data_IF_920793745722
#
_entry.id   IF_920793745722
#
_cell.length_a   1.000
_cell.length_b   1.000
_cell.length_c   1.000
_cell.angle_alpha   90.00
_cell.angle_beta   90.00
_cell.angle_gamma   90.00
#
_symmetry.space_group_name_H-M   'P 1'
#
loop_
_entity.id
_entity.type
_entity.pdbx_description
1 polymer ?
#
# COMPACT_ATOMS: atom_id res chain seq x y z
N UNK A 1 2.75 11.71 -19.29
CA UNK A 1 2.14 12.66 -20.45
C UNK A 1 3.33 13.45 -21.29
N UNK A 2 2.98 13.53 -22.07
CA UNK A 2 3.83 14.15 -23.69
C UNK A 2 3.52 15.75 -23.59
N UNK A 3 5.07 16.12 -23.26
CA UNK A 3 4.80 18.03 -23.85
C UNK A 3 4.86 18.64 -24.90
N UNK A 4 3.66 18.98 -25.23
CA UNK A 4 3.83 19.78 -26.92
C UNK A 4 3.25 19.02 -27.94
N UNK A 5 2.27 17.93 -27.72
CA UNK A 5 1.96 17.48 -28.86
C UNK A 5 0.69 17.42 -28.99
N UNK A 6 0.22 18.89 -29.85
CA UNK A 6 -1.25 18.99 -30.42
C UNK A 6 -1.60 19.12 -31.72
N UNK A 7 -2.63 18.12 -31.72
CA UNK A 7 -2.87 17.46 -33.00
C UNK A 7 -4.53 17.58 -33.40
N UNK A 8 -4.56 17.69 -34.82
CA UNK A 8 -5.83 18.54 -35.67
C UNK A 8 -6.80 17.46 -34.57
N UNK A 9 -7.09 16.51 -34.80
CA UNK A 9 -8.38 15.51 -33.65
C UNK A 9 -7.85 14.55 -32.91
N UNK A 10 -8.59 14.22 -32.31
CA UNK A 10 -8.27 13.33 -31.41
C UNK A 10 -9.57 12.23 -31.11
N UNK A 11 -8.95 10.67 -31.18
CA UNK A 11 -10.02 10.13 -30.92
C UNK A 11 -10.00 9.46 -29.59
N UNK A 12 -11.08 8.75 -28.97
CA UNK A 12 -11.35 7.61 -27.69
C UNK A 12 -11.72 6.71 -28.40
N UNK A 13 -10.82 5.24 -28.57
CA UNK A 13 -11.23 4.10 -29.14
C UNK A 13 -11.62 2.99 -27.98
N UNK A 14 -13.08 2.30 -28.14
CA UNK A 14 -13.23 1.27 -26.76
C UNK A 14 -13.20 2.30 -25.29
N UNK A 15 -14.07 1.41 -25.11
CA UNK A 15 -14.54 1.87 -23.40
C UNK A 15 -13.35 1.45 -22.41
N UNK A 16 -13.02 2.17 -21.49
CA UNK A 16 -11.98 2.09 -20.64
C UNK A 16 -12.50 2.61 -19.37
N UNK A 17 -12.15 1.60 -17.93
CA UNK A 17 -12.33 2.23 -16.66
C UNK A 17 -11.51 3.26 -16.28
N UNK A 18 -10.25 3.70 -17.17
CA UNK A 18 -9.53 4.51 -16.50
C UNK A 18 -9.66 5.58 -17.59
N UNK A 19 -10.79 5.64 -18.80
CA UNK A 19 -11.26 7.12 -19.24
C UNK A 19 -12.16 7.59 -17.96
N UNK A 20 -12.05 8.52 -17.78
CA UNK A 20 -12.33 9.49 -16.75
C UNK A 20 -12.47 10.93 -16.87
N UNK A 21 -13.48 11.74 -16.32
CA UNK A 21 -13.43 13.26 -16.92
C UNK A 21 -12.32 13.81 -16.99
N UNK A 22 -11.28 13.54 -16.31
CA UNK A 22 -9.59 14.38 -16.41
C UNK A 22 -9.11 14.22 -17.49
N UNK A 23 -8.95 12.77 -17.97
CA UNK A 23 -8.44 11.68 -18.66
C UNK A 23 -8.71 12.55 -20.26
N UNK A 24 -10.41 12.42 -19.52
CA UNK A 24 -11.39 13.23 -21.34
C UNK A 24 -10.51 14.58 -21.41
N UNK A 25 -10.73 15.42 -20.83
CA UNK A 25 -10.35 16.81 -20.64
C UNK A 25 -8.62 17.05 -21.29
N UNK A 26 -8.21 15.92 -20.41
CA UNK A 26 -6.53 16.26 -20.66
C UNK A 26 -6.07 15.58 -22.66
N UNK A 27 -7.11 14.59 -22.37
CA UNK A 27 -6.70 14.31 -23.94
C UNK A 27 -7.37 15.15 -24.81
N UNK A 28 -8.82 15.69 -24.76
CA UNK A 28 -9.69 16.42 -25.98
C UNK A 28 -9.01 17.55 -26.27
N UNK A 29 -8.22 18.21 -24.87
CA UNK A 29 -7.48 19.54 -25.21
C UNK A 29 -5.69 19.73 -25.62
N UNK A 30 -5.87 18.13 -26.41
CA UNK A 30 -4.90 18.43 -27.60
C UNK A 30 -5.25 18.47 -28.70
N UNK A 31 -7.14 18.73 -28.83
CA UNK A 31 -7.00 18.58 -30.45
C UNK A 31 -7.27 20.29 -30.95
N UNK A 32 -7.02 20.58 -31.92
CA UNK A 32 -7.18 22.02 -32.32
C UNK A 32 -5.60 22.35 -31.86
N UNK A 33 -5.00 22.89 -32.98
CA UNK A 33 -3.02 23.09 -33.24
C UNK A 33 -3.70 24.68 -33.10
N UNK A 34 -3.29 25.34 -32.20
CA UNK A 34 -3.25 27.17 -32.13
C UNK A 34 -2.61 27.47 -33.00
N UNK A 35 -3.55 28.27 -33.89
CA UNK A 35 -3.02 29.13 -35.22
C UNK A 35 -2.84 28.72 -36.55
N UNK A 36 -3.41 26.85 -36.41
CA UNK A 36 -3.14 26.54 -37.73
C UNK A 36 -5.08 26.12 -37.44
N UNK A 37 -5.78 25.07 -37.06
CA UNK A 37 -6.58 24.54 -36.97
C UNK A 37 -7.78 26.05 -36.34
N UNK A 38 -8.88 25.89 -37.22
CA UNK A 38 -9.99 26.58 -36.49
C UNK A 38 -10.68 26.32 -35.38
N UNK A 39 -10.78 24.68 -35.11
CA UNK A 39 -11.41 24.10 -34.12
C UNK A 39 -10.52 22.82 -34.39
N UNK A 40 -10.84 21.92 -32.82
CA UNK A 40 -10.39 20.34 -32.60
C UNK A 40 -11.23 19.94 -32.86
N UNK A 41 -11.22 18.99 -33.45
CA UNK A 41 -11.51 17.24 -33.82
C UNK A 41 -11.71 16.87 -32.97
N UNK A 42 -13.39 15.70 -32.07
CA UNK A 42 -13.05 14.85 -31.08
C UNK A 42 -14.11 14.07 -31.42
N UNK A 43 -13.55 12.44 -31.86
CA UNK A 43 -14.49 11.46 -32.63
C UNK A 43 -14.12 9.93 -31.30
N UNK A 44 -15.68 9.67 -30.97
CA UNK A 44 -15.31 8.26 -30.36
C UNK A 44 -15.88 7.67 -30.55
N UNK A 45 -15.08 6.12 -30.42
CA UNK A 45 -15.52 5.04 -31.41
C UNK A 45 -15.63 3.85 -30.15
N UNK A 46 -17.05 3.39 -30.22
CA UNK A 46 -17.50 1.87 -29.49
C UNK A 46 -17.21 2.61 -27.97
N UNK A 47 -17.95 3.89 -27.51
CA UNK A 47 -18.32 4.26 -26.08
C UNK A 47 -19.70 4.77 -25.68
N UNK A 48 -20.36 4.39 -25.12
CA UNK A 48 -21.71 4.53 -25.00
C UNK A 48 -22.16 6.21 -24.94
N UNK A 49 -23.01 6.63 -25.54
CA UNK A 49 -23.50 7.75 -25.26
C UNK A 49 -23.77 8.79 -24.11
N UNK A 50 -23.98 7.34 -23.10
CA UNK A 50 -24.15 8.03 -21.84
C UNK A 50 -23.07 8.08 -20.76
N UNK A 51 -21.90 7.20 -21.60
CA UNK A 51 -20.49 7.64 -21.16
C UNK A 51 -20.28 8.52 -21.60
N UNK A 52 -20.20 9.23 -23.39
CA UNK A 52 -19.66 10.42 -23.57
C UNK A 52 -20.32 11.45 -23.17
N UNK A 53 -21.65 11.34 -22.67
CA UNK A 53 -22.54 12.94 -22.04
C UNK A 53 -21.95 12.78 -20.72
N UNK A 54 -21.60 11.80 -19.52
CA UNK A 54 -20.66 11.98 -18.38
C UNK A 54 -19.70 12.82 -18.68
N UNK A 55 -18.27 12.21 -19.58
CA UNK A 55 -17.12 12.88 -20.08
C UNK A 55 -17.07 14.08 -20.08
N UNK A 56 -18.11 14.36 -21.20
CA UNK A 56 -18.46 15.78 -21.42
C UNK A 56 -19.14 16.97 -20.32
N UNK A 57 -19.91 16.68 -19.76
CA UNK A 57 -20.55 17.43 -18.51
C UNK A 57 -20.02 17.94 -17.35
N UNK A 58 -19.30 16.32 -16.78
CA UNK A 58 -18.52 16.05 -15.52
C UNK A 58 -17.36 16.96 -15.19
N UNK A 59 -17.36 17.58 -13.78
CA UNK A 59 -16.77 18.41 -13.45
C UNK A 59 -15.14 17.79 -13.76
N UNK A 60 -14.06 18.40 -13.86
CA UNK A 60 -12.80 17.72 -12.99
C UNK A 60 -12.83 17.68 -11.52
N UNK A 61 -12.20 16.55 -11.08
CA UNK A 61 -12.12 15.85 -9.87
C UNK A 61 -11.67 16.90 -9.19
N UNK A 62 -12.19 17.73 -7.77
CA UNK A 62 -11.39 18.00 -6.89
C UNK A 62 -9.81 17.13 -6.53
N UNK A 63 -8.95 18.33 -6.11
CA UNK A 63 -7.52 17.40 -5.56
C UNK A 63 -7.42 17.16 -4.43
N UNK A 64 -7.95 16.04 -4.27
CA UNK A 64 -8.38 14.87 -3.10
C UNK A 64 -6.46 14.90 -2.99
N UNK A 65 -6.15 14.73 -0.97
CA UNK A 65 -4.95 14.33 -0.98
C UNK A 65 -5.10 12.50 -0.53
N UNK A 66 -3.97 12.12 -0.59
CA UNK A 66 -4.07 10.86 0.21
C UNK A 66 -3.13 11.02 1.85
N UNK A 67 -3.39 10.30 2.88
CA UNK A 67 -2.63 10.26 4.04
C UNK A 67 -1.41 10.51 3.56
N UNK A 68 -0.44 11.41 3.96
CA UNK A 68 0.97 11.92 4.25
C UNK A 68 1.88 11.16 4.64
N UNK A 69 1.56 10.07 5.70
CA UNK A 69 1.86 9.64 6.79
C UNK A 69 2.68 8.29 6.34
N UNK A 70 3.85 7.85 6.16
CA UNK A 70 3.64 6.31 5.54
C UNK A 70 4.73 6.10 6.66
N UNK A 71 5.40 4.65 6.82
CA UNK A 71 6.62 4.21 7.84
C UNK A 71 7.64 4.65 7.22
N UNK A 72 8.20 4.52 6.02
CA UNK A 72 8.79 4.93 4.96
C UNK A 72 9.65 6.76 5.46
N UNK A 73 8.12 7.49 5.17
CA UNK A 73 8.66 9.04 5.33
C UNK A 73 9.35 9.46 7.04
N UNK A 74 8.71 8.76 7.75
CA UNK A 74 8.92 8.97 9.14
C UNK A 74 10.25 7.97 9.11
N UNK A 75 10.91 7.25 8.80
CA UNK A 75 12.23 7.13 8.59
C UNK A 75 13.22 7.54 8.04
N UNK A 76 12.47 8.19 7.21
CA UNK A 76 13.16 9.85 6.52
C UNK A 76 13.45 10.15 7.00
N UNK A 77 12.26 10.96 7.92
CA UNK A 77 12.79 12.22 8.92
C UNK A 77 13.86 11.76 10.24
N UNK A 78 13.51 10.69 10.58
CA UNK A 78 14.31 9.84 11.06
C UNK A 78 16.24 10.34 10.88
N UNK A 79 16.10 9.70 9.42
CA UNK A 79 17.55 9.95 8.87
C UNK A 79 17.94 11.32 8.30
N UNK A 80 17.41 11.93 8.16
CA UNK A 80 17.31 13.41 8.09
C UNK A 80 17.90 14.06 9.07
N UNK A 81 17.34 13.76 10.71
CA UNK A 81 17.28 14.17 11.61
C UNK A 81 18.96 13.45 12.58
N UNK A 82 19.21 12.35 12.35
CA UNK A 82 20.37 11.80 12.86
C UNK A 82 21.46 11.96 11.93
N UNK A 83 21.66 12.18 10.61
CA UNK A 83 22.35 12.52 9.52
C UNK A 83 22.90 14.07 9.66
N UNK A 84 22.18 15.10 10.34
CA UNK A 84 21.83 16.43 9.88
C UNK A 84 23.14 17.11 10.62
N UNK A 85 24.06 18.15 10.23
CA UNK A 85 25.02 19.50 10.94
C UNK A 85 24.11 19.82 11.55
N UNK A 86 23.46 20.02 11.21
CA UNK A 86 22.39 21.41 12.42
C UNK A 86 20.90 20.43 12.73
N UNK A 87 20.57 19.93 14.15
CA UNK A 87 19.87 19.02 14.38
C UNK A 87 18.35 19.98 14.48
N UNK A 88 18.74 21.30 14.78
CA UNK A 88 17.78 22.18 14.89
C UNK A 88 17.07 22.35 13.67
N UNK A 89 17.36 22.44 12.60
CA UNK A 89 16.95 23.15 11.37
C UNK A 89 16.56 21.56 10.65
N UNK A 90 17.15 20.12 10.51
CA UNK A 90 16.62 19.22 10.69
C UNK A 90 14.87 18.80 11.23
N UNK A 91 15.22 18.94 12.59
CA UNK A 91 13.17 19.22 13.57
C UNK A 91 12.92 20.33 12.55
N UNK A 92 13.01 21.73 12.65
CA UNK A 92 12.18 22.38 12.20
C UNK A 92 10.88 22.15 10.77
N UNK A 93 12.35 21.80 10.02
CA UNK A 93 12.04 21.08 8.21
C UNK A 93 10.72 19.98 8.87
N UNK A 94 11.32 18.97 9.38
CA UNK A 94 10.36 17.37 9.51
C UNK A 94 8.73 18.25 10.50
N UNK A 95 9.11 19.43 11.31
CA UNK A 95 7.53 19.57 11.98
C UNK A 95 6.90 20.24 11.31
N UNK A 96 7.57 20.61 9.79
CA UNK A 96 6.59 21.82 8.82
C UNK A 96 6.13 20.60 8.36
N UNK A 97 6.44 19.62 7.61
CA UNK A 97 6.11 17.99 7.01
C UNK A 97 4.86 18.06 7.97
N UNK A 98 5.40 17.49 8.54
CA UNK A 98 4.39 16.82 9.65
C UNK A 98 2.82 17.71 10.50
N UNK A 99 2.94 18.73 10.45
CA UNK A 99 2.05 20.25 10.96
C UNK A 99 1.40 20.35 10.12
N UNK A 100 1.89 20.55 8.60
CA UNK A 100 1.74 21.92 7.84
C UNK A 100 0.94 21.13 6.74
N UNK A 101 -0.09 19.92 6.75
CA UNK A 101 -0.51 18.69 5.27
C UNK A 101 -1.45 19.84 4.72
N UNK A 102 -1.54 19.45 3.24
CA UNK A 102 -2.63 20.62 2.76
C UNK A 102 -4.17 20.05 3.04
N UNK A 103 -4.06 18.63 3.92
CA UNK A 103 -5.39 18.18 3.95
C UNK A 103 -5.95 19.21 4.93
N UNK A 104 -5.22 19.91 5.91
CA UNK A 104 -5.52 20.60 7.86
C UNK A 104 -6.07 21.94 6.68
N UNK A 105 -6.98 21.86 6.37
CA UNK A 105 -8.01 23.32 5.65
C UNK A 105 -8.75 23.67 6.76
N UNK A 106 -9.32 23.00 7.25
CA UNK A 106 -10.75 23.30 8.71
C UNK A 106 -9.87 22.85 9.69
N UNK A 107 -9.96 23.86 10.99
CA UNK A 107 -9.63 23.88 12.27
C UNK A 107 -9.78 22.31 12.99
N UNK A 108 -10.96 21.89 12.64
CA UNK A 108 -11.28 20.26 12.99
C UNK A 108 -10.42 19.22 12.71
N UNK A 109 -10.34 19.37 11.69
CA UNK A 109 -9.56 18.74 9.79
C UNK A 109 -7.70 18.41 11.05
N UNK A 110 -7.81 19.91 10.87
CA UNK A 110 -6.23 19.89 11.62
C UNK A 110 -5.88 19.92 12.43
N UNK A 111 -6.76 19.70 13.21
CA UNK A 111 -6.74 19.06 15.21
C UNK A 111 -6.79 17.40 14.41
N UNK A 112 -7.67 16.72 14.11
CA UNK A 112 -7.34 15.25 14.49
C UNK A 112 -6.21 15.02 13.30
N UNK A 113 -5.80 15.18 12.32
CA UNK A 113 -4.86 15.67 11.14
C UNK A 113 -3.69 15.39 12.79
N UNK A 114 -3.31 16.15 13.35
CA UNK A 114 -2.40 17.19 14.24
C UNK A 114 -2.26 15.59 15.04
N UNK A 115 -2.85 14.80 15.29
CA UNK A 115 -3.64 14.10 16.98
C UNK A 115 -3.06 12.91 16.05
N UNK A 116 -3.33 12.56 14.99
CA UNK A 116 -3.43 11.26 14.09
C UNK A 116 -1.98 11.14 13.85
N UNK A 117 -1.09 12.24 13.66
CA UNK A 117 0.19 12.23 12.95
C UNK A 117 1.27 11.91 13.97
N UNK A 118 0.78 12.20 15.66
CA UNK A 118 1.65 12.31 16.46
C UNK A 118 1.53 10.76 17.09
N UNK A 119 0.29 10.39 17.49
CA UNK A 119 -0.12 8.96 18.00
C UNK A 119 0.82 8.24 16.89
N UNK A 120 0.93 8.32 15.19
CA UNK A 120 1.13 7.79 14.85
C UNK A 120 2.44 7.37 14.58
N UNK A 121 3.59 8.86 14.62
CA UNK A 121 4.97 8.54 14.97
C UNK A 121 5.39 8.47 16.12
N UNK A 122 4.57 7.67 17.10
CA UNK A 122 4.55 7.48 18.59
C UNK A 122 4.69 5.86 18.68
N UNK A 123 3.68 5.41 17.50
CA UNK A 123 3.12 4.02 17.62
C UNK A 123 3.87 3.49 16.65
N UNK A 124 4.64 4.17 14.90
CA UNK A 124 5.52 3.67 14.28
C UNK A 124 6.96 3.17 15.13
N UNK A 125 7.82 4.56 15.56
CA UNK A 125 8.52 4.12 16.94
C UNK A 125 8.73 2.95 17.46
N UNK A 126 7.61 2.67 17.98
CA UNK A 126 7.06 1.49 19.22
C UNK A 126 7.87 0.45 17.62
N UNK A 127 6.88 0.54 16.45
CA UNK A 127 6.55 -0.53 15.27
C UNK A 127 8.69 -1.09 14.94
N UNK A 128 9.01 0.13 14.84
CA UNK A 128 10.52 0.19 14.36
C UNK A 128 11.12 -0.31 15.24
N UNK A 129 11.32 0.19 16.45
CA UNK A 129 11.66 -0.60 17.62
C UNK A 129 11.96 -1.84 17.50
N UNK A 130 10.80 -2.59 17.82
CA UNK A 130 10.49 -3.84 18.50
C UNK A 130 10.89 -4.41 16.82
N UNK A 131 10.47 -3.74 15.34
CA UNK A 131 11.50 -4.78 14.59
C UNK A 131 13.09 -4.42 14.30
N UNK A 132 13.69 -4.32 15.19
CA UNK A 132 15.06 -4.05 15.35
C UNK A 132 15.55 -2.74 14.06
N UNK A 133 14.88 -2.44 13.79
CA UNK A 133 15.37 -0.89 12.62
C UNK A 133 15.44 0.07 13.19
N UNK A 134 15.58 0.53 14.37
CA UNK A 134 16.28 1.82 15.30
C UNK A 134 16.62 0.93 16.46
N UNK A 135 17.57 1.75 16.68
CA UNK A 135 18.20 1.78 17.92
C UNK A 135 17.54 2.71 18.88
N UNK A 136 17.56 2.44 20.80
CA UNK A 136 17.11 3.17 21.76
C UNK A 136 17.73 4.84 21.27
N UNK A 137 18.49 5.59 20.19
CA UNK A 137 18.50 6.95 19.66
C UNK A 137 17.72 7.75 18.62
N UNK A 138 17.13 6.60 18.29
CA UNK A 138 16.00 6.67 17.21
C UNK A 138 16.96 6.58 15.93
N UNK A 139 18.03 5.96 16.10
CA UNK A 139 19.21 6.17 15.10
C UNK A 139 18.60 4.89 14.02
N UNK A 140 18.63 5.02 12.49
CA UNK A 140 18.74 3.76 11.40
C UNK A 140 19.40 2.60 11.60
N UNK A 141 19.14 1.44 11.85
CA UNK A 141 20.44 0.35 11.83
C UNK A 141 19.75 -0.80 11.20
N UNK A 142 21.38 -1.38 10.83
CA UNK A 142 21.07 -2.40 9.73
C UNK A 142 20.29 -2.75 9.05
N UNK A 143 19.07 -3.54 8.81
CA UNK A 143 18.12 -3.53 7.46
C UNK A 143 17.11 -2.70 7.19
N UNK A 144 17.44 -1.19 8.11
CA UNK A 144 16.70 -0.40 8.00
C UNK A 144 17.16 0.67 6.45
N UNK A 145 18.09 0.63 5.83
CA UNK A 145 18.91 0.67 4.55
C UNK A 145 17.81 0.04 3.18
N UNK A 146 17.61 -1.47 3.88
CA UNK A 146 16.65 -1.85 2.64
C UNK A 146 15.74 -1.44 2.47
N UNK A 147 15.08 -1.21 3.34
CA UNK A 147 13.80 -0.60 3.67
C UNK A 147 13.53 0.68 3.15
N UNK A 148 14.37 1.37 3.04
CA UNK A 148 14.50 2.92 2.61
C UNK A 148 14.36 3.06 1.19
N UNK A 149 15.29 1.88 0.20
CA UNK A 149 15.84 2.05 -1.25
C UNK A 149 14.13 1.16 -1.37
N UNK A 150 13.46 0.18 -0.67
CA UNK A 150 12.92 -0.11 -1.73
C UNK A 150 10.98 0.47 -1.10
N UNK A 151 11.03 1.60 -0.62
CA UNK A 151 10.00 1.90 -0.35
C UNK A 151 8.76 2.10 -1.09
N UNK A 152 8.97 2.28 -2.47
CA UNK A 152 8.13 1.98 -3.25
C UNK A 152 7.23 0.88 -3.05
N UNK A 153 7.50 -0.12 -2.55
CA UNK A 153 7.06 -1.57 -2.83
C UNK A 153 6.79 -1.62 -0.89
N UNK A 154 6.34 -0.41 -0.35
CA UNK A 154 5.07 -0.41 0.86
C UNK A 154 3.77 -0.82 1.01
N UNK A 155 3.60 -1.99 2.03
CA UNK A 155 4.40 -2.09 3.10
C UNK A 155 4.93 -3.41 2.76
N UNK A 156 5.32 -4.43 1.77
CA UNK A 156 6.27 -5.74 1.44
C UNK A 156 7.30 -5.54 1.76
N UNK A 157 8.03 -4.16 1.46
CA UNK A 157 9.89 -3.51 1.93
C UNK A 157 9.56 -3.99 2.94
N UNK A 158 8.89 -3.45 4.69
CA UNK A 158 8.67 -3.94 5.69
C UNK A 158 8.76 -5.17 6.08
N UNK A 159 7.72 -5.36 5.28
CA UNK A 159 7.64 -7.34 5.59
C UNK A 159 8.88 -8.04 5.10
N UNK A 160 9.46 -7.81 3.92
CA UNK A 160 10.30 -8.13 3.37
C UNK A 160 11.85 -8.24 4.80
N UNK A 161 11.66 -7.11 5.35
CA UNK A 161 13.01 -7.21 6.75
C UNK A 161 12.90 -7.59 7.54
N UNK A 162 11.69 -7.89 8.17
CA UNK A 162 10.77 -9.04 8.95
C UNK A 162 11.58 -10.43 9.17
N UNK A 163 11.22 -10.74 7.59
CA UNK A 163 11.17 -12.15 7.05
C UNK A 163 12.96 -12.25 6.70
N UNK A 164 13.49 -11.04 6.49
CA UNK A 164 15.14 -11.70 6.72
C UNK A 164 15.76 -11.23 8.28
N UNK A 165 14.66 -10.82 8.97
CA UNK A 165 15.50 -11.06 10.71
C UNK A 165 15.05 -11.90 11.22
N UNK A 166 13.92 -12.48 10.33
CA UNK A 166 13.10 -14.15 11.42
C UNK A 166 13.76 -15.18 10.43
N UNK A 167 14.98 -15.18 9.92
CA UNK A 167 15.92 -15.75 9.01
C UNK A 167 15.08 -16.95 7.96
N UNK A 168 14.02 -16.56 8.00
CA UNK A 168 13.54 -17.39 6.71
C UNK A 168 14.01 -17.64 5.52
N UNK A 169 14.52 -16.57 5.23
CA UNK A 169 15.34 -16.70 3.64
C UNK A 169 17.07 -17.68 3.82
N UNK A 170 16.96 -17.95 5.30
CA UNK A 170 18.73 -18.89 5.47
C UNK A 170 17.65 -20.52 4.90
N UNK A 171 16.50 -20.46 5.69
CA UNK A 171 16.37 -21.74 5.52
C UNK A 171 15.65 -22.54 3.86
N UNK A 172 15.09 -21.77 3.20
CA UNK A 172 14.90 -21.63 1.62
C UNK A 172 16.24 -21.76 1.04
N UNK A 173 16.25 -22.80 0.37
CA UNK A 173 17.30 -23.32 -0.21
C UNK A 173 17.04 -23.22 -2.26
N UNK A 174 15.71 -23.27 -2.48
CA UNK A 174 15.59 -23.04 -3.67
C UNK A 174 15.45 -21.40 -4.03
N UNK A 175 16.40 -21.50 -5.24
CA UNK A 175 16.40 -19.55 -5.61
C UNK A 175 15.17 -19.61 -6.25
N UNK A 176 14.11 -20.66 -7.03
CA UNK A 176 13.05 -20.47 -6.97
C UNK A 176 11.69 -19.88 -6.14
N UNK A 177 12.17 -20.57 -4.85
CA UNK A 177 11.27 -20.40 -3.91
C UNK A 177 11.57 -19.35 -3.63
N UNK A 178 12.27 -18.49 -3.31
CA UNK A 178 12.77 -17.08 -3.12
C UNK A 178 12.18 -15.81 -3.90
N UNK A 179 12.23 -16.35 -5.90
CA UNK A 179 11.85 -15.50 -6.60
C UNK A 179 10.44 -15.54 -6.46
N UNK A 180 9.56 -16.76 -5.78
CA UNK A 180 8.21 -16.64 -6.00
C UNK A 180 7.56 -16.28 -4.75
N UNK A 181 8.28 -16.00 -3.58
CA UNK A 181 8.01 -15.44 -2.67
C UNK A 181 8.18 -13.90 -2.53
N UNK A 182 9.07 -13.28 -3.44
CA UNK A 182 9.32 -12.15 -3.94
C UNK A 182 8.32 -11.74 -4.82
N UNK A 183 7.72 -12.45 -5.32
CA UNK A 183 6.94 -11.92 -6.71
C UNK A 183 5.54 -12.02 -5.91
N UNK A 184 5.20 -13.05 -4.76
CA UNK A 184 3.85 -12.71 -4.07
C UNK A 184 3.76 -11.24 -3.48
N UNK A 185 5.12 -10.66 -3.12
CA UNK A 185 5.04 -9.25 -1.87
C UNK A 185 5.43 -8.44 -2.80
N UNK A 186 6.23 -8.48 -4.22
CA UNK A 186 6.08 -7.79 -5.11
C UNK A 186 5.37 -7.30 -5.86
N UNK A 187 4.63 -8.33 -6.30
CA UNK A 187 4.00 -8.12 -7.87
C UNK A 187 2.89 -7.98 -6.77
N UNK A 188 1.91 -6.92 -7.22
CA UNK A 188 0.81 -6.52 -6.95
C UNK A 188 -0.40 -6.21 -8.70
N UNK A 189 0.25 -7.05 -9.62
CA UNK A 189 -0.50 -7.50 -10.68
C UNK A 189 -1.52 -8.54 -10.58
N UNK A 190 -2.42 -8.17 -9.72
CA UNK A 190 -4.00 -8.83 -9.94
C UNK A 190 -4.28 -9.39 -11.47
N UNK A 191 -4.57 -10.21 -11.92
CA UNK A 191 -4.90 -10.75 -13.03
C UNK A 191 -6.02 -10.13 -13.83
N UNK A 192 -6.05 -9.80 -14.82
CA UNK A 192 -7.35 -8.42 -15.17
C UNK A 192 -8.48 -9.81 -15.58
N UNK A 193 -9.22 -9.88 -14.52
CA UNK A 193 -10.17 -10.69 -14.16
C UNK A 193 -11.53 -10.13 -15.21
N UNK A 194 -11.50 -8.99 -15.66
CA UNK A 194 -12.12 -8.36 -16.55
C UNK A 194 -12.84 -9.24 -17.84
N UNK A 195 -12.03 -10.47 -18.26
CA UNK A 195 -13.13 -11.38 -19.26
C UNK A 195 -13.78 -12.24 -18.21
N UNK A 196 -14.89 -12.59 -18.35
CA UNK A 196 -16.00 -12.93 -17.92
C UNK A 196 -16.01 -14.14 -17.08
N UNK A 197 -16.77 -14.47 -16.25
CA UNK A 197 -16.92 -15.88 -15.11
C UNK A 197 -17.09 -17.14 -16.09
N UNK A 198 -17.69 -16.95 -17.41
CA UNK A 198 -17.78 -18.22 -18.45
C UNK A 198 -16.10 -19.23 -18.75
N UNK A 199 -15.32 -18.20 -18.80
CA UNK A 199 -14.00 -18.50 -19.60
C UNK A 199 -12.82 -19.08 -18.89
N UNK A 200 -13.42 -18.94 -16.91
CA UNK A 200 -12.53 -19.26 -16.01
C UNK A 200 -12.31 -20.80 -16.09
N UNK A 201 -13.46 -21.95 -16.21
CA UNK A 201 -13.32 -22.47 -15.81
C UNK A 201 -12.26 -23.47 -17.13
N UNK A 202 -12.39 -22.81 -18.63
CA UNK A 202 -11.68 -23.45 -19.87
C UNK A 202 -10.17 -22.75 -19.49
N UNK A 203 -10.03 -21.93 -18.87
CA UNK A 203 -8.56 -21.28 -18.85
C UNK A 203 -8.06 -21.98 -17.85
N UNK A 204 -8.28 -22.37 -16.39
CA UNK A 204 -8.02 -23.57 -15.36
C UNK A 204 -7.61 -25.07 -16.13
N UNK A 205 -8.63 -24.88 -16.90
CA UNK A 205 -8.25 -26.77 -17.45
C UNK A 205 -6.89 -26.11 -18.50
N UNK A 206 -6.77 -25.26 -19.31
CA UNK A 206 -5.95 -25.30 -20.56
C UNK A 206 -4.78 -24.92 -19.40
N UNK A 207 -4.49 -24.30 -18.13
CA UNK A 207 -3.26 -24.01 -17.71
C UNK A 207 -2.49 -25.66 -17.33
N UNK A 208 -3.48 -26.40 -17.02
CA UNK A 208 -2.43 -27.43 -16.93
C UNK A 208 -1.61 -28.29 -18.31
N UNK A 209 -1.92 -27.86 -19.41
CA UNK A 209 -1.39 -27.72 -20.56
C UNK A 209 0.09 -26.52 -21.24
N UNK A 210 -0.33 -25.50 -20.47
CA UNK A 210 1.07 -24.52 -20.44
C UNK A 210 2.26 -24.49 -19.52
N UNK A 211 3.41 -24.12 -20.65
CA UNK A 211 4.56 -24.12 -19.70
C UNK A 211 5.01 -23.37 -18.29
N UNK A 212 4.47 -21.96 -18.96
CA UNK A 212 4.49 -21.26 -17.37
C UNK A 212 2.88 -21.62 -16.63
N UNK A 213 3.16 -21.34 -15.47
CA UNK A 213 1.90 -21.50 -14.42
C UNK A 213 1.21 -19.73 -14.39
N UNK A 214 0.65 -19.41 -15.42
CA UNK A 214 0.05 -17.61 -14.93
C UNK A 214 -0.45 -17.47 -13.41
N UNK A 215 -0.83 -18.50 -12.22
CA UNK A 215 -1.34 -17.70 -11.56
C UNK A 215 0.51 -18.51 -10.49
N UNK A 216 0.55 -17.24 -9.18
CA UNK A 216 1.45 -17.51 -8.23
C UNK A 216 0.87 -18.63 -7.68
N UNK A 217 1.38 -19.58 -7.08
CA UNK A 217 0.88 -20.62 -6.15
C UNK A 217 1.04 -20.05 -4.85
N UNK A 218 -0.11 -20.49 -3.67
CA UNK A 218 -0.07 -20.00 -1.98
C UNK A 218 1.33 -20.48 -1.90
N UNK A 219 1.67 -19.36 -0.73
CA UNK A 219 3.46 -19.40 -0.04
C UNK A 219 2.91 -21.05 0.58
N UNK A 220 3.90 -21.20 0.88
CA UNK A 220 3.91 -22.64 2.18
C UNK A 220 3.91 -21.95 3.92
N UNK A 221 2.86 -22.72 4.06
CA UNK A 221 2.17 -23.29 5.37
C UNK A 221 3.13 -22.22 6.24
N UNK A 222 4.70 -22.85 6.05
CA UNK A 222 5.52 -22.37 7.38
C UNK A 222 5.66 -20.58 7.14
N UNK A 223 5.62 -19.81 5.77
CA UNK A 223 6.41 -18.80 5.25
C UNK A 223 4.86 -18.34 5.59
N UNK A 224 3.67 -18.49 5.35
CA UNK A 224 2.06 -18.00 6.04
C UNK A 224 1.90 -17.98 7.23
N UNK A 225 2.72 -18.63 8.73
CA UNK A 225 2.64 -18.51 9.55
C UNK A 225 3.70 -17.33 9.92
N UNK A 226 4.62 -16.98 9.52
CA UNK A 226 5.54 -15.97 10.00
C UNK A 226 5.09 -14.70 9.86
N UNK A 227 3.96 -14.85 8.41
CA UNK A 227 3.88 -13.26 8.00
C UNK A 227 2.43 -13.07 8.65
N UNK A 228 1.67 -14.13 9.22
CA UNK A 228 -0.01 -14.05 10.31
C UNK A 228 1.43 -13.24 11.77
N UNK A 229 2.02 -13.93 12.05
CA UNK A 229 3.05 -13.69 12.97
C UNK A 229 3.58 -11.91 12.60
N UNK A 230 4.00 -11.40 12.40
CA UNK A 230 4.11 -10.28 11.37
C UNK A 230 2.79 -9.41 11.29
N UNK A 231 1.80 -10.26 11.30
CA UNK A 231 0.24 -8.77 11.01
C UNK A 231 -0.45 -9.21 12.69
N UNK A 232 0.17 -9.75 12.83
CA UNK A 232 -0.23 -10.04 14.44
C UNK A 232 0.71 -8.13 15.39
N UNK A 233 1.54 -8.34 15.09
CA UNK A 233 2.26 -7.59 15.72
C UNK A 233 1.48 -6.07 14.87
N UNK A 234 1.65 -5.68 14.19
CA UNK A 234 1.21 -5.06 13.25
C UNK A 234 -0.03 -4.38 14.12
N UNK A 235 -1.10 -5.46 14.09
CA UNK A 235 -2.70 -5.55 14.54
C UNK A 235 -2.43 -5.30 15.90
N UNK A 236 -1.62 -5.20 17.09
CA UNK A 236 -1.14 -4.60 18.06
C UNK A 236 -1.19 -3.84 18.53
N UNK A 237 0.22 -3.35 18.27
CA UNK A 237 0.77 -1.60 18.12
C UNK A 237 -0.41 -0.94 17.39
N UNK A 238 -1.08 -0.98 16.14
CA UNK A 238 -1.58 -0.06 15.46
C UNK A 238 -2.85 -0.52 15.74
N UNK A 239 -3.27 -1.20 16.95
CA UNK A 239 -4.87 -1.31 17.63
C UNK A 239 -4.69 -0.16 18.71
N UNK A 240 -3.41 0.10 19.36
CA UNK A 240 -3.38 0.80 20.47
C UNK A 240 -3.28 2.65 19.40
N UNK A 241 -2.83 2.33 18.71
CA UNK A 241 -2.72 3.68 17.83
C UNK A 241 -4.08 3.65 17.41
N UNK A 242 -5.35 3.36 17.22
CA UNK A 242 -6.88 3.76 17.02
C UNK A 242 -7.46 3.78 18.25
N UNK A 243 -7.18 2.85 19.35
CA UNK A 243 -7.60 3.13 20.37
C UNK A 243 -7.29 4.45 21.27
N UNK A 244 -5.64 4.88 21.09
CA UNK A 244 -5.57 6.15 21.73
C UNK A 244 -6.21 7.65 20.78
N UNK A 245 -6.31 7.67 19.80
CA UNK A 245 -6.61 8.45 18.98
C UNK A 245 -7.97 8.69 19.18
N UNK A 246 -8.60 7.65 19.02
CA UNK A 246 -10.14 8.13 19.81
C UNK A 246 -10.13 8.57 20.95
N UNK A 247 -9.26 7.58 22.07
CA UNK A 247 -9.51 8.63 23.58
C UNK A 247 -9.31 10.22 23.58
N UNK A 248 -8.07 10.54 23.09
CA UNK A 248 -7.60 11.47 22.88
C UNK A 248 -8.87 13.12 22.07
N UNK A 249 -9.16 12.29 20.91
CA UNK A 249 -10.46 13.00 20.45
C UNK A 249 -11.67 13.11 20.88
N UNK A 250 -11.99 12.04 21.72
CA UNK A 250 -13.29 11.78 22.64
C UNK A 250 -13.28 12.65 23.79
N UNK A 251 -11.98 13.15 24.15
CA UNK A 251 -11.34 14.53 25.78
C UNK A 251 -11.90 15.44 25.19
N UNK A 252 -11.44 15.85 23.74
CA UNK A 252 -12.40 17.30 23.17
C UNK A 252 -13.81 17.13 22.84
N UNK A 253 -14.24 16.51 22.88
CA UNK A 253 -15.99 16.67 22.15
C UNK A 253 -16.81 15.93 23.14
N UNK A 254 -16.34 16.23 24.54
CA UNK A 254 -17.26 15.64 25.96
C UNK A 254 -18.29 16.44 25.76
N UNK A 255 -18.66 17.30 25.48
CA UNK A 255 -20.13 18.28 25.29
C UNK A 255 -21.28 18.14 23.65
N UNK A 256 -20.49 17.28 23.36
CA UNK A 256 -21.34 17.21 22.07
C UNK A 256 -21.48 16.06 21.69
N UNK A 257 -21.23 14.75 22.81
CA UNK A 257 -21.98 12.98 21.93
C UNK A 257 -22.96 13.05 22.36
N UNK A 258 -23.51 13.94 23.28
CA UNK A 258 -24.90 13.20 24.38
C UNK A 258 -25.70 14.50 23.08
N UNK A 259 -25.58 14.60 21.86
CA UNK A 259 -26.63 15.04 21.30
C UNK A 259 -26.73 14.66 20.12
N UNK A 260 -27.83 14.77 19.53
CA UNK A 260 -28.58 14.36 18.36
C UNK A 260 -27.95 14.96 17.64
N UNK A 261 -27.48 14.91 16.15
CA UNK A 261 -26.80 15.83 15.08
C UNK A 261 -27.67 16.38 14.47
N UNK A 262 -29.26 15.89 14.27
CA UNK A 262 -30.36 16.31 13.83
C UNK A 262 -31.31 17.51 14.71
N UNK A 263 -31.37 16.66 15.32
CA UNK A 263 -32.46 17.32 16.08
C UNK A 263 -32.03 18.44 17.66
N UNK A 264 -30.91 17.43 17.81
CA UNK A 264 -29.87 18.80 19.00
C UNK A 264 -30.43 18.33 19.88
N UNK A 265 -31.43 16.99 20.17
CA UNK A 265 -31.80 17.04 21.36
C UNK A 265 -30.40 16.07 22.47
N UNK A 266 -30.43 16.70 23.83
CA UNK A 266 -29.49 16.05 24.17
C UNK A 266 -30.16 14.97 25.30
N UNK A 267 -29.34 14.11 25.42
CA UNK A 267 -29.66 12.43 26.00
C UNK A 267 -28.30 12.10 27.53
N UNK A 268 -28.32 13.89 27.54
CA UNK A 268 -27.22 13.60 29.18
C UNK A 268 -27.95 13.34 30.18
N UNK A 269 -27.58 12.23 31.06
CA UNK A 269 -28.39 11.98 32.26
C UNK A 269 -28.98 13.10 33.04
N UNK A 270 -30.06 13.48 33.16
CA UNK A 270 -30.82 14.53 34.03
C UNK A 270 -31.38 13.96 35.17
N UNK A 271 -31.93 14.71 36.11
CA UNK A 271 -33.38 14.10 37.16
C UNK A 271 -34.29 14.23 36.52
N UNK A 272 -34.79 14.54 35.54
CA UNK A 272 -36.23 14.27 34.68
C UNK A 272 -36.54 13.51 33.77
N UNK A 273 -35.41 13.07 33.50
CA UNK A 273 -35.80 11.44 32.98
C UNK A 273 -35.81 10.17 33.61
N UNK A 274 -37.15 9.59 34.03
CA UNK A 274 -37.57 8.60 34.36
C UNK A 274 -37.15 7.16 33.63
N UNK A 275 -36.77 6.32 34.65
CA UNK A 275 -36.43 4.85 33.84
C UNK A 275 -37.29 4.11 32.71
N UNK A 276 -37.46 4.84 31.64
CA UNK A 276 -38.60 4.35 30.50
C UNK A 276 -38.53 5.57 29.23
N UNK A 277 -37.78 6.50 29.50
CA UNK A 277 -37.63 7.74 28.60
C UNK A 277 -37.26 7.33 27.45
N UNK A 278 -36.69 7.56 26.04
CA UNK A 278 -36.59 7.55 24.91
C UNK A 278 -34.56 7.97 25.24
N UNK A 279 -33.89 9.19 26.27
CA UNK A 279 -33.57 9.65 26.58
C UNK A 279 -32.50 8.81 27.69
N UNK A 280 -33.61 8.79 28.58
CA UNK A 280 -32.90 7.08 29.64
C UNK A 280 -31.96 6.31 28.58
N UNK A 281 -33.01 5.31 27.94
CA UNK A 281 -31.84 4.36 27.13
C UNK A 281 -31.34 4.43 26.23
N UNK A 282 -30.91 5.77 25.32
CA UNK A 282 -30.00 6.26 24.43
C UNK A 282 -29.15 6.48 25.77
N UNK A 283 -29.19 7.14 26.72
CA UNK A 283 -27.64 7.97 27.84
C UNK A 283 -27.34 6.38 28.49
N UNK A 284 -28.20 4.84 28.87
CA UNK A 284 -27.95 3.80 28.96
C UNK A 284 -27.20 3.02 28.03
N UNK A 285 -27.46 2.99 26.82
CA UNK A 285 -26.33 2.35 25.45
C UNK A 285 -25.84 2.90 25.00
N UNK A 286 -25.29 4.07 25.11
CA UNK A 286 -24.47 4.93 25.19
C UNK A 286 -23.05 4.34 26.03
N UNK A 287 -23.88 5.17 27.55
CA UNK A 287 -22.63 4.16 28.49
C UNK A 287 -22.52 3.05 28.41
N UNK A 288 -22.86 1.89 27.81
CA UNK A 288 -22.07 0.86 27.81
C UNK A 288 -21.43 1.10 26.34
N UNK A 289 -21.35 1.63 25.31
CA UNK A 289 -20.39 2.00 24.54
C UNK A 289 -19.44 2.73 24.88
N UNK A 290 -19.39 3.33 25.82
CA UNK A 290 -18.27 4.00 26.20
C UNK A 290 -17.31 3.38 26.74
N UNK A 291 -17.58 1.99 27.16
CA UNK A 291 -16.12 0.85 27.41
C UNK A 291 -15.83 0.88 25.96
N UNK A 292 -15.81 1.00 24.69
CA UNK A 292 -15.13 1.07 23.41
C UNK A 292 -15.36 2.30 22.61
N UNK A 293 -14.00 2.97 23.18
CA UNK A 293 -14.42 4.41 23.14
C UNK A 293 -13.77 4.10 21.32
N UNK A 294 -12.88 3.54 20.84
CA UNK A 294 -12.54 3.41 19.48
C UNK A 294 -14.26 2.86 18.28
N UNK A 295 -14.55 2.33 18.79
CA UNK A 295 -15.67 1.95 17.53
C UNK A 295 -16.79 2.69 18.02
N UNK A 296 -17.68 3.06 16.49
CA UNK A 296 -18.75 3.78 16.46
C UNK A 296 -20.04 3.64 17.34
N UNK A 297 -20.79 4.75 17.21
CA UNK A 297 -22.13 4.18 18.42
C UNK A 297 -22.97 3.73 17.39
N UNK A 298 -22.50 4.15 16.00
CA UNK A 298 -23.27 3.11 14.95
C UNK A 298 -22.98 1.37 15.12
N UNK A 299 -21.55 1.45 15.18
CA UNK A 299 -21.65 -0.03 15.30
C UNK A 299 -21.28 -0.91 16.38
N UNK A 300 -21.20 0.06 17.33
CA UNK A 300 -21.29 -0.66 18.95
C UNK A 300 -22.80 -1.64 19.23
N UNK A 301 -23.44 -1.20 18.88
CA UNK A 301 -24.91 -2.18 19.01
C UNK A 301 -24.49 -3.57 18.56
N UNK A 302 -23.97 -3.69 17.62
CA UNK A 302 -23.86 -4.98 17.19
C UNK A 302 -23.01 -5.84 17.94
N UNK A 303 -22.11 -5.27 19.16
CA UNK A 303 -21.31 -5.96 19.74
C UNK A 303 -19.97 -5.90 19.63
N UNK A 304 -19.51 -5.52 18.25
CA UNK A 304 -18.30 -5.04 17.49
C UNK A 304 -17.22 -4.52 18.83
N UNK A 305 -16.35 -5.19 19.22
CA UNK A 305 -15.52 -4.53 20.20
C UNK A 305 -13.97 -4.03 18.99
N UNK A 306 -12.90 -3.37 19.95
CA UNK A 306 -12.07 -2.75 19.60
C UNK A 306 -10.71 -4.15 19.13
N UNK A 307 -10.81 -5.16 19.77
CA UNK A 307 -10.21 -6.54 19.90
C UNK A 307 -10.98 -7.01 18.26
N UNK A 308 -12.04 -7.14 18.04
CA UNK A 308 -12.81 -8.09 17.37
C UNK A 308 -12.34 -7.22 15.91
N UNK A 309 -12.33 -6.08 15.99
CA UNK A 309 -12.10 -5.28 14.75
C UNK A 309 -10.76 -5.01 14.44
N UNK A 310 -10.21 -5.03 15.10
CA UNK A 310 -8.12 -5.31 14.72
C UNK A 310 -7.97 -7.03 14.86
N UNK A 311 -8.55 -7.90 15.25
CA UNK A 311 -8.74 -9.34 14.91
C UNK A 311 -9.21 -9.37 13.35
N UNK A 312 -10.40 -8.87 12.41
CA UNK A 312 -11.07 -8.91 11.54
C UNK A 312 -10.13 -7.77 10.55
N UNK A 313 -9.16 -7.05 10.92
CA UNK A 313 -8.57 -5.75 10.05
C UNK A 313 -8.06 -6.65 8.80
N UNK A 314 -8.25 -5.65 8.19
CA UNK A 314 -7.84 -5.72 6.57
C UNK A 314 -7.47 -4.61 5.99
N UNK A 315 -7.02 -4.28 4.59
CA UNK A 315 -6.44 -2.85 4.47
C UNK A 315 -8.11 -2.19 3.03
N UNK A 316 -8.92 -3.37 3.05
CA UNK A 316 -10.31 -3.14 2.30
C UNK A 316 -11.58 -2.39 3.41
N UNK A 317 -11.23 -2.85 4.45
CA UNK A 317 -11.95 -2.50 5.70
C UNK A 317 -11.79 -0.97 5.97
N UNK A 318 -12.97 -0.14 5.67
CA UNK A 318 -13.02 1.12 5.76
C UNK A 318 -13.32 1.64 7.29
N UNK A 319 -13.13 3.35 7.62
CA UNK A 319 -13.56 3.93 8.68
C UNK A 319 -14.39 3.85 9.57
N UNK A 320 -15.89 3.73 8.82
CA UNK A 320 -16.82 3.65 8.87
C UNK A 320 -17.55 3.06 10.44
N UNK A 321 -16.79 1.72 10.55
CA UNK A 321 -17.09 1.06 11.98
C UNK A 321 -16.01 1.62 13.39
N UNK A 322 -15.59 2.70 12.97
CA UNK A 322 -14.68 3.82 13.96
C UNK A 322 -15.51 4.92 14.11
N UNK A 323 -15.00 5.47 15.54
CA UNK A 323 -15.65 6.51 16.34
C UNK A 323 -15.23 7.71 15.37
N UNK A 324 -14.07 8.10 14.53
CA UNK A 324 -13.67 8.94 14.05
C UNK A 324 -12.81 8.12 12.36
N UNK A 325 -12.74 9.28 11.47
CA UNK A 325 -12.40 9.10 10.28
C UNK A 325 -11.04 9.14 10.36
N UNK A 326 -10.63 7.75 10.06
CA UNK A 326 -8.87 7.53 10.31
C UNK A 326 -8.23 6.74 9.13
N UNK A 327 -7.13 7.24 8.83
CA UNK A 327 -6.43 6.38 7.52
C UNK A 327 -6.64 5.52 7.67
N UNK A 328 -6.88 3.87 7.33
CA UNK A 328 -6.26 2.32 8.03
C UNK A 328 -5.60 2.20 6.65
N UNK A 329 -5.51 2.88 5.76
CA UNK A 329 -4.59 2.77 4.30
C UNK A 329 -3.30 1.37 4.53
N UNK A 330 -2.63 0.38 3.53
CA UNK A 330 -1.53 -0.11 3.95
C UNK A 330 -0.43 1.21 4.40
N UNK A 331 -0.72 2.05 3.77
CA UNK A 331 0.71 3.52 4.28
C UNK A 331 0.94 3.56 5.62
N UNK A 332 -0.54 3.60 5.95
CA UNK A 332 -0.58 3.87 7.03
C UNK A 332 -0.54 3.04 8.53
N UNK A 333 -0.90 1.72 8.15
CA UNK A 333 -0.84 0.83 8.45
C UNK A 333 -0.67 -0.67 7.97
N UNK A 334 1.25 -0.45 8.33
CA UNK A 334 1.75 -1.27 7.62
C UNK A 334 1.18 -3.10 6.99
N UNK A 335 0.39 -3.73 7.37
CA UNK A 335 -1.03 -4.97 7.69
C UNK A 335 -0.26 -5.48 5.61
N UNK A 336 0.25 -6.66 5.76
CA UNK A 336 0.35 -7.05 4.36
C UNK A 336 -1.31 -8.49 4.45
N UNK A 337 -1.77 -8.25 3.37
CA UNK A 337 -2.85 -9.20 2.99
C UNK A 337 -2.51 -10.21 1.91
N UNK A 338 -2.00 -11.38 1.91
CA UNK A 338 -1.65 -12.19 0.77
C UNK A 338 -2.65 -13.00 0.25
N UNK A 339 -3.77 -13.31 1.17
CA UNK A 339 -5.18 -14.10 0.46
C UNK A 339 -5.81 -12.84 0.37
N UNK A 340 -5.97 -12.17 -0.15
CA UNK A 340 -6.64 -10.93 -0.25
C UNK A 340 -7.86 -11.23 -1.65
N UNK A 341 -9.01 -10.84 -0.97
CA UNK A 341 -10.36 -11.72 -1.86
C UNK A 341 -11.15 -10.43 -2.53
N UNK A 342 -11.73 -10.58 -3.59
CA UNK A 342 -12.40 -9.74 -3.96
C UNK A 342 -13.92 -9.55 -3.39
N UNK A 343 -14.47 -8.45 -3.73
CA UNK A 343 -15.87 -8.52 -3.27
C UNK A 343 -16.80 -9.66 -3.61
N UNK A 344 -16.65 -10.51 -3.84
CA UNK A 344 -17.51 -11.86 -4.85
C UNK A 344 -16.58 -12.85 -3.85
N UNK A 345 -15.56 -12.90 -2.41
CA UNK A 345 -14.74 -13.35 -1.58
C UNK A 345 -14.04 -14.20 -2.61
N UNK A 346 -14.01 -14.42 -3.84
CA UNK A 346 -12.95 -14.68 -4.59
C UNK A 346 -11.57 -14.43 -4.70
N UNK A 347 -10.73 -15.68 -4.25
CA UNK A 347 -9.08 -15.01 -4.29
C UNK A 347 -8.67 -14.26 -5.08
N UNK A 348 -8.22 -13.23 -5.03
CA UNK A 348 -7.24 -12.57 -6.12
C UNK A 348 -6.16 -13.98 -6.53
N UNK A 349 -5.94 -13.87 -8.06
CA UNK A 349 -4.61 -14.65 -8.60
C UNK A 349 -3.47 -13.25 -9.09
N UNK A 350 -2.48 -13.42 -8.41
CA UNK A 350 -1.47 -12.76 -8.84
C UNK A 350 -0.73 -13.37 -9.52
N UNK A 351 -0.23 -12.46 -11.10
CA UNK A 351 0.35 -12.93 -12.27
C UNK A 351 1.67 -13.34 -11.71
N UNK A 352 2.25 -14.41 -12.19
CA UNK A 352 3.28 -15.15 -11.86
C UNK A 352 4.67 -14.81 -12.96
N UNK A 353 4.49 -13.60 -13.62
CA UNK A 353 5.69 -13.32 -14.31
C UNK A 353 6.66 -13.02 -14.48
N UNK A 354 7.18 -12.51 -13.24
CA UNK A 354 8.47 -12.77 -12.67
C UNK A 354 9.43 -13.86 -12.40
N UNK A 355 8.46 -14.62 -12.11
CA UNK A 355 8.90 -16.19 -11.59
C UNK A 355 9.11 -17.14 -12.84
N UNK A 356 8.10 -16.81 -13.85
CA UNK A 356 8.56 -17.34 -15.12
C UNK A 356 9.14 -16.67 -15.80
N UNK A 357 9.03 -15.51 -16.19
CA UNK A 357 10.70 -14.73 -16.71
C UNK A 357 11.45 -15.25 -15.94
N UNK A 358 11.89 -15.43 -14.49
CA UNK A 358 13.12 -16.16 -13.93
C UNK A 358 13.17 -17.38 -14.21
N UNK A 359 12.14 -18.42 -14.66
CA UNK A 359 12.32 -20.14 -15.12
C UNK A 359 13.09 -19.71 -16.60
N UNK A 360 12.11 -19.05 -17.41
CA UNK A 360 12.34 -19.11 -18.96
C UNK A 360 13.09 -18.64 -19.61
N UNK A 361 12.92 -17.29 -19.19
CA UNK A 361 13.79 -15.96 -19.85
C UNK A 361 13.16 -15.46 -20.36
N UNK A 362 12.14 -15.68 -21.33
CA UNK A 362 11.77 -15.53 -22.42
C UNK A 362 10.30 -14.08 -22.53
N UNK A 363 10.67 -13.19 -23.39
CA UNK A 363 9.47 -12.12 -23.04
C UNK A 363 8.30 -13.04 -23.89
N UNK A 364 7.98 -13.58 -25.11
CA UNK A 364 7.19 -14.30 -25.68
C UNK A 364 6.42 -14.79 -24.96
N UNK A 365 6.85 -15.50 -23.71
CA UNK A 365 5.83 -16.14 -22.94
C UNK A 365 4.97 -15.30 -21.72
N UNK A 366 6.06 -14.11 -21.72
CA UNK A 366 5.13 -13.22 -20.95
C UNK A 366 4.05 -12.57 -21.51
N UNK A 367 4.31 -12.37 -22.83
CA UNK A 367 2.95 -11.76 -24.24
C UNK A 367 1.81 -13.55 -24.24
N UNK A 368 2.19 -14.30 -24.49
CA UNK A 368 1.21 -15.48 -24.93
C UNK A 368 1.38 -16.01 -23.83
N UNK A 369 1.34 -16.38 -23.05
CA UNK A 369 0.65 -17.20 -21.48
C UNK A 369 0.77 -16.13 -20.20
N UNK A 370 0.89 -15.51 -20.56
CA UNK A 370 1.00 -13.98 -19.42
C UNK A 370 -0.05 -13.17 -19.25
N UNK A 371 -0.10 -13.29 -20.46
CA UNK A 371 -0.96 -11.95 -21.24
C UNK A 371 -0.62 -10.64 -20.87
N UNK A 372 0.91 -10.49 -20.65
CA UNK A 372 1.28 -8.70 -20.56
C UNK A 372 1.14 -7.93 -22.02
N UNK A 373 0.97 -6.76 -22.00
CA UNK A 373 1.24 -5.79 -23.14
C UNK A 373 2.39 -5.95 -23.52
N UNK A 374 2.76 -6.34 -25.06
CA UNK A 374 4.41 -5.71 -25.35
C UNK A 374 4.71 -4.91 -25.07
N UNK A 375 3.96 -3.80 -24.86
CA UNK A 375 4.59 -2.00 -24.35
C UNK A 375 4.99 -2.10 -22.91
N UNK A 376 4.62 -3.34 -22.10
CA UNK A 376 4.74 -3.09 -20.23
C UNK A 376 5.63 -4.49 -20.28
N UNK A 377 6.31 -5.80 -21.18
CA UNK A 377 6.70 -6.45 -20.57
C UNK A 377 8.17 -6.30 -20.25
N UNK A 378 9.07 -5.78 -20.87
CA UNK A 378 10.22 -4.93 -20.57
C UNK A 378 10.23 -4.13 -18.94
N UNK A 379 9.02 -2.98 -18.72
CA UNK A 379 8.90 -2.30 -17.54
C UNK A 379 8.91 -3.12 -16.50
N UNK A 380 7.97 -4.23 -16.84
CA UNK A 380 7.55 -5.38 -15.45
C UNK A 380 8.81 -6.33 -15.45
N UNK A 381 9.49 -6.56 -15.99
CA UNK A 381 10.57 -7.59 -15.64
C UNK A 381 12.07 -6.23 -15.49
N UNK A 382 11.75 -5.27 -16.04
CA UNK A 382 13.06 -4.28 -15.26
C UNK A 382 12.78 -3.37 -13.69
N UNK A 383 10.92 -3.31 -13.67
CA UNK A 383 11.42 -2.91 -12.21
C UNK A 383 11.61 -4.17 -11.22
N UNK A 384 11.06 -5.33 -11.62
CA UNK A 384 11.40 -6.63 -11.02
C UNK A 384 13.00 -6.90 -10.67
N UNK A 385 13.35 -6.77 -11.27
CA UNK A 385 14.54 -6.36 -11.21
C UNK A 385 15.57 -4.94 -10.75
N UNK A 386 15.50 -4.08 -10.60
CA UNK A 386 15.42 -2.80 -9.86
C UNK A 386 15.20 -3.82 -8.31
N UNK A 387 14.66 -4.29 -8.25
CA UNK A 387 14.12 -4.43 -6.53
C UNK A 387 14.97 -5.24 -6.54
N UNK A 388 15.36 -6.38 -6.99
CA UNK A 388 16.32 -7.69 -7.32
C UNK A 388 17.76 -6.51 -6.88
N UNK A 389 18.06 -5.60 -7.52
CA UNK A 389 19.17 -5.14 -7.88
C UNK A 389 19.17 -4.00 -6.41
N UNK A 390 18.55 -3.64 -5.73
CA UNK A 390 18.47 -2.55 -4.45
C UNK A 390 18.39 -3.98 -3.45
N UNK A 391 17.65 -4.95 -3.41
CA UNK A 391 18.24 -6.03 -1.99
C UNK A 391 19.50 -6.14 -2.24
N UNK A 392 20.19 -6.42 -3.18
CA UNK A 392 21.68 -7.19 -3.34
C UNK A 392 22.53 -5.80 -3.20
N UNK A 393 22.04 -4.29 -3.53
CA UNK A 393 23.52 -3.74 -3.10
C UNK A 393 22.92 -3.06 -1.71
N UNK A 394 22.05 -3.09 -1.32
CA UNK A 394 21.77 -3.16 -0.04
C UNK A 394 22.35 -4.13 1.06
N UNK A 395 22.41 -5.34 0.80
CA UNK A 395 22.77 -6.37 1.81
C UNK A 395 24.85 -6.21 1.49
N UNK A 396 25.35 -6.06 0.24
CA UNK A 396 26.69 -5.68 -0.05
C UNK A 396 26.82 -4.68 0.92
N UNK A 397 26.37 -3.46 0.71
CA UNK A 397 26.27 -2.12 1.78
C UNK A 397 26.96 -2.99 3.11
N UNK A 398 25.38 -3.72 3.79
CA UNK A 398 25.78 -4.44 4.97
C UNK A 398 26.63 -5.12 5.79
N UNK A 399 27.40 -5.84 4.53
CA UNK A 399 28.28 -6.61 4.60
C UNK A 399 29.66 -6.00 4.63
N UNK A 400 29.59 -4.89 4.04
CA UNK A 400 31.57 -4.12 3.46
C UNK A 400 31.25 -3.23 4.82
N UNK A 401 29.92 -2.53 5.91
CA UNK A 401 30.08 -1.97 6.46
C UNK A 401 30.47 -3.03 7.99
N UNK A 402 29.98 -4.24 8.01
CA UNK A 402 30.45 -5.44 9.20
C UNK A 402 31.65 -5.77 8.70
N UNK A 403 32.35 -6.10 7.94
CA UNK A 403 33.86 -6.20 7.73
C UNK A 403 34.47 -4.68 8.27
N UNK A 404 34.42 -3.55 8.01
CA UNK A 404 35.02 -2.87 8.64
C UNK A 404 34.74 -2.62 10.18
N UNK A 405 33.66 -3.19 10.70
CA UNK A 405 33.35 -2.75 12.37
C UNK A 405 34.21 -4.02 12.84
N UNK A 406 34.55 -5.18 12.56
CA UNK A 406 35.14 -6.43 13.12
C UNK A 406 34.29 -7.33 14.11
N UNK A 407 32.74 -7.05 14.01
CA UNK A 407 31.95 -7.81 14.32
C UNK A 407 31.75 -9.14 13.75
N UNK A 408 31.95 -9.85 14.03
CA UNK A 408 32.30 -11.73 13.62
C UNK A 408 30.79 -12.05 13.74
N UNK A 409 30.02 -11.68 14.46
CA UNK A 409 28.33 -12.72 14.39
C UNK A 409 27.62 -12.13 13.05
N UNK A 410 27.64 -11.35 12.75
CA UNK A 410 26.26 -10.96 11.45
C UNK A 410 27.32 -10.70 10.33
N UNK A 411 28.45 -11.42 10.18
CA UNK A 411 29.13 -11.22 8.89
C UNK A 411 28.48 -12.96 8.62
N UNK A 412 28.88 -14.07 9.55
CA UNK A 412 28.32 -14.81 9.19
C UNK A 412 26.88 -15.34 8.77
N UNK A 413 25.66 -13.95 9.03
CA UNK A 413 24.37 -14.19 8.91
C UNK A 413 23.98 -13.24 7.42
N UNK A 414 24.92 -12.47 7.15
CA UNK A 414 24.45 -11.63 6.00
C UNK A 414 25.30 -12.05 4.57
N UNK A 415 26.71 -13.02 4.71
CA UNK A 415 27.21 -13.20 3.64
C UNK A 415 26.65 -14.46 3.01
N UNK A 416 25.89 -15.51 3.65
CA UNK A 416 25.71 -16.62 2.62
C UNK A 416 24.20 -15.90 1.94
N UNK A 417 23.30 -14.66 2.70
CA UNK A 417 22.33 -14.19 2.18
C UNK A 417 22.53 -13.69 0.81
N UNK A 418 23.71 -12.91 1.31
CA UNK A 418 24.09 -11.98 -0.01
C UNK A 418 24.54 -12.97 -1.04
N UNK A 419 25.25 -14.04 -1.11
CA UNK A 419 25.63 -14.80 -2.47
C UNK A 419 24.36 -15.42 -2.86
N UNK A 420 23.36 -15.84 -1.98
CA UNK A 420 22.61 -16.38 -2.69
C UNK A 420 21.60 -15.04 -3.77
N UNK A 421 21.04 -13.99 -3.05
CA UNK A 421 20.96 -12.96 -3.88
C UNK A 421 21.32 -12.66 -5.05
N UNK A 422 23.22 -12.35 -4.81
CA UNK A 422 23.91 -12.15 -5.80
C UNK A 422 23.63 -13.24 -6.77
N UNK A 423 24.01 -14.45 -6.96
CA UNK A 423 22.89 -15.67 -7.68
C UNK A 423 21.99 -15.22 -8.73
N UNK A 424 21.09 -15.07 -7.81
CA UNK A 424 19.54 -14.90 -7.95
C UNK A 424 19.45 -13.66 -9.40
N UNK A 425 20.09 -11.69 -8.70
CA UNK A 425 19.78 -10.88 -9.26
C UNK A 425 21.10 -11.10 -11.00
N UNK A 426 21.92 -11.98 -10.58
CA UNK A 426 22.87 -12.39 -12.47
C UNK A 426 22.18 -13.17 -13.16
N UNK A 427 21.34 -14.33 -12.55
CA UNK A 427 20.60 -15.27 -13.40
C UNK A 427 18.94 -14.34 -14.25
N UNK A 428 18.54 -13.17 -13.48
CA UNK A 428 17.71 -12.38 -14.04
C UNK A 428 18.31 -11.33 -14.34
N UNK A 429 19.22 -10.76 -14.46
CA UNK A 429 20.19 -9.84 -15.21
C UNK A 429 20.50 -10.08 -16.70
N UNK A 430 20.88 -11.32 -16.84
CA UNK A 430 21.28 -12.44 -17.91
C UNK A 430 20.11 -12.51 -18.75
N UNK A 431 19.14 -12.74 -18.41
CA UNK A 431 17.79 -13.21 -18.93
C UNK A 431 17.63 -11.74 -19.67
N UNK A 432 17.15 -10.84 -18.92
CA UNK A 432 16.81 -9.80 -19.42
C UNK A 432 17.71 -9.28 -20.68
N UNK A 433 18.98 -8.95 -20.71
CA UNK A 433 19.94 -8.92 -21.74
C UNK A 433 20.01 -9.95 -22.71
N UNK A 434 19.30 -11.06 -23.06
CA UNK A 434 19.06 -12.21 -23.80
C UNK A 434 17.75 -11.73 -24.21
N UNK A 435 16.76 -11.54 -23.71
CA UNK A 435 15.46 -11.26 -24.43
C UNK A 435 15.07 -10.12 -24.72
N UNK A 436 15.87 -9.03 -24.28
CA UNK A 436 15.24 -7.50 -24.44
C UNK A 436 16.82 -6.79 -25.35
N UNK A 437 17.22 -6.86 -25.37
CA UNK A 437 18.59 -6.17 -25.91
C UNK A 437 18.91 -6.83 -27.06
N UNK A 438 18.46 -8.32 -27.90
CA UNK A 438 19.05 -8.71 -29.08
C UNK A 438 17.93 -7.96 -30.09
N UNK A 439 17.32 -7.01 -29.41
CA UNK A 439 16.56 -6.34 -30.65
C UNK A 439 16.80 -5.11 -31.10
N UNK A 440 18.16 -4.23 -30.53
CA UNK A 440 18.42 -3.21 -31.26
C UNK A 440 18.86 -3.10 -32.84
N UNK A 441 19.14 -4.30 -33.09
CA UNK A 441 19.93 -4.30 -34.78
C UNK A 441 18.90 -5.08 -35.56
N UNK A 442 18.25 -4.84 -36.24
CA UNK A 442 17.45 -4.69 -37.32
C UNK A 442 16.61 -3.95 -38.31
#
# INVERSE_FOLDING_TARGET
LGIHMPTKTVAFVKDSIHLDALQYRQSSGRAGRRGFDVEGNIVFIDISISKIRHLVISTIPDIQTHSLISVSLLMRLFNLYSNAEDKEDAIYRSLIVLQCPFNAQTELTRRLIDIQTRFHCLHTLDFLYRLNLINNQGDLIGLAGILMRLHEFEPANILLTYLIDTRLFHQLNDAEEIVHLLACIFTNLSWPVVRQSSERSLSIRQNLLRNSKVFLRPVSAEIRQRIESYNSLVKEIYGFYIENVARQMQSFNNNQEYLLPFSNVSFIQSSDYDNGTFEYYLHHHYSQQSKNVSISSFAGPSGLTHEQFMSNYNPTIGSWDLAYDLDLSPRTIPYVDIDARDHTNSSYYLNSYALDFFRHGSERLLISENEIDRSETYNFASSFFHSLASIKTSLNTIVENEMKQTKNNDMKFFKPLNEKFLNIEQNFSRKINDSFIKIEFY
#
